data_IF_351140185635
#
_entry.id   IF_351140185635
#
_cell.length_a   1.000
_cell.length_b   1.000
_cell.length_c   1.000
_cell.angle_alpha   90.00
_cell.angle_beta   90.00
_cell.angle_gamma   90.00
#
_symmetry.space_group_name_H-M   'P 1'
#
loop_
_entity.id
_entity.type
_entity.pdbx_description
1 polymer ?
#
# COMPACT_ATOMS: atom_id res chain seq x y z
N UNK A 1 30.38 36.70 -15.54
CA UNK A 1 29.89 36.88 -14.10
C UNK A 1 29.74 38.03 -13.32
N UNK A 2 29.79 39.75 -13.44
CA UNK A 2 29.88 40.40 -13.04
C UNK A 2 28.38 40.75 -13.19
N UNK A 3 27.30 39.88 -13.63
CA UNK A 3 25.81 40.62 -13.62
C UNK A 3 25.32 39.31 -12.39
N UNK A 4 25.30 38.58 -12.14
CA UNK A 4 25.45 37.98 -10.35
C UNK A 4 25.76 38.56 -9.38
N UNK A 5 26.77 39.04 -9.19
CA UNK A 5 27.80 39.81 -7.93
C UNK A 5 26.84 40.88 -7.89
N UNK A 6 26.38 42.04 -8.54
CA UNK A 6 26.05 43.19 -8.31
C UNK A 6 23.96 43.13 -7.87
N UNK A 7 23.85 42.30 -8.26
CA UNK A 7 22.74 41.61 -7.57
C UNK A 7 22.26 40.94 -6.26
N UNK A 8 23.53 40.00 -5.72
CA UNK A 8 23.85 39.91 -4.26
C UNK A 8 24.01 41.37 -3.22
N UNK A 9 25.13 42.61 -4.04
CA UNK A 9 25.22 43.42 -2.90
C UNK A 9 23.78 44.29 -2.95
N UNK A 10 22.71 44.44 -3.53
CA UNK A 10 21.41 44.95 -3.46
C UNK A 10 20.64 43.73 -2.64
N UNK A 11 21.45 44.03 -1.33
CA UNK A 11 20.54 43.71 0.30
C UNK A 11 19.82 44.86 0.14
N UNK A 12 18.78 45.05 0.37
CA UNK A 12 17.75 46.10 0.68
C UNK A 12 18.42 46.31 2.12
N UNK A 13 19.10 47.18 2.81
CA UNK A 13 19.50 47.75 4.30
C UNK A 13 18.49 48.05 4.88
N UNK A 14 17.63 47.47 5.97
CA UNK A 14 16.51 48.09 6.36
C UNK A 14 15.60 46.99 7.41
N UNK A 15 15.15 47.08 8.69
CA UNK A 15 14.48 45.87 9.40
C UNK A 15 13.78 45.13 9.05
N UNK A 16 13.12 44.04 9.34
CA UNK A 16 12.66 42.77 8.72
C UNK A 16 11.12 43.71 8.31
N UNK A 17 10.27 43.46 7.48
CA UNK A 17 9.01 44.36 7.55
C UNK A 17 9.40 45.50 6.84
N UNK A 18 9.70 46.83 6.53
CA UNK A 18 10.19 47.56 6.05
C UNK A 18 10.81 48.12 4.81
N UNK A 19 11.10 47.02 4.29
CA UNK A 19 11.49 47.02 2.97
C UNK A 19 10.60 47.80 1.96
N UNK A 20 11.04 48.73 1.03
CA UNK A 20 9.99 49.15 -0.19
C UNK A 20 9.61 48.06 -0.97
N UNK A 21 8.52 47.95 -1.67
CA UNK A 21 8.08 47.18 -2.74
C UNK A 21 8.70 45.71 -2.44
N UNK A 22 8.81 44.83 -1.53
CA UNK A 22 8.97 42.91 -1.30
C UNK A 22 8.12 42.99 -0.10
N UNK A 23 7.50 41.80 -0.12
CA UNK A 23 6.73 41.29 0.41
C UNK A 23 7.60 40.89 1.88
N UNK A 24 6.94 41.25 3.02
CA UNK A 24 7.21 41.04 4.50
C UNK A 24 7.90 39.24 4.49
N UNK A 25 7.02 38.56 4.00
CA UNK A 25 7.50 37.33 4.50
C UNK A 25 8.90 36.81 3.66
N UNK A 26 9.43 37.22 2.67
CA UNK A 26 10.40 37.30 2.18
C UNK A 26 11.50 37.63 2.42
N UNK A 27 11.53 39.01 3.37
CA UNK A 27 12.32 40.03 3.85
C UNK A 27 12.63 38.90 5.88
N UNK A 28 11.73 38.06 6.26
CA UNK A 28 12.38 37.51 7.46
C UNK A 28 13.72 36.34 7.52
N UNK A 29 14.12 36.48 8.19
CA UNK A 29 15.11 35.81 8.16
C UNK A 29 15.71 34.45 7.98
N UNK A 30 14.74 33.82 8.77
CA UNK A 30 14.04 32.45 8.82
C UNK A 30 12.59 32.39 8.00
N UNK A 31 12.76 31.61 6.20
CA UNK A 31 11.48 31.68 5.97
C UNK A 31 10.85 30.47 6.23
N UNK A 32 9.56 30.23 5.71
CA UNK A 32 8.70 29.08 6.13
C UNK A 32 8.70 28.21 5.41
N UNK A 33 8.57 27.43 4.72
CA UNK A 33 8.11 25.95 3.71
C UNK A 33 7.37 26.50 2.94
N UNK A 34 6.33 26.96 3.65
CA UNK A 34 5.33 27.87 2.35
C UNK A 34 5.99 29.18 1.13
N UNK A 35 6.54 29.73 1.83
CA UNK A 35 7.21 30.78 1.14
C UNK A 35 8.37 30.24 0.46
N UNK A 36 8.95 29.41 0.57
CA UNK A 36 9.89 28.50 -0.24
C UNK A 36 9.24 28.04 -1.22
N UNK A 37 8.34 27.20 -0.98
CA UNK A 37 7.34 26.74 -2.33
C UNK A 37 7.22 28.29 -3.09
N UNK A 38 6.65 28.53 -3.08
CA UNK A 38 6.03 29.93 -3.57
C UNK A 38 7.19 30.51 -4.19
N UNK A 39 8.70 31.04 -3.95
CA UNK A 39 9.43 31.40 -4.33
C UNK A 39 9.97 30.23 -6.10
N UNK A 40 9.83 28.87 -5.55
CA UNK A 40 9.67 27.70 -6.26
C UNK A 40 8.82 27.61 -7.69
N UNK A 41 9.07 29.26 -8.75
CA UNK A 41 8.32 28.68 -9.72
C UNK A 41 8.91 28.97 -10.69
N UNK A 42 9.92 27.97 -10.89
CA UNK A 42 10.91 27.58 -11.82
C UNK A 42 10.36 26.44 -12.73
N UNK A 43 10.28 26.09 -14.16
CA UNK A 43 10.15 24.99 -14.95
C UNK A 43 10.44 23.95 -14.82
N UNK A 44 10.02 23.52 -13.81
CA UNK A 44 10.42 21.70 -13.48
C UNK A 44 9.27 20.98 -13.51
N UNK A 45 9.72 19.72 -13.50
CA UNK A 45 8.77 18.43 -12.81
C UNK A 45 8.77 18.93 -11.12
N UNK A 46 7.72 18.49 -10.89
CA UNK A 46 7.12 18.98 -9.49
C UNK A 46 7.31 20.37 -9.25
N UNK A 47 6.87 21.50 -10.10
CA UNK A 47 7.00 22.54 -9.67
C UNK A 47 5.80 23.07 -9.31
N UNK A 48 5.58 23.93 -8.24
CA UNK A 48 4.42 24.50 -7.82
C UNK A 48 3.66 25.46 -8.74
N UNK A 49 2.92 24.28 -9.23
CA UNK A 49 1.71 24.36 -10.57
C UNK A 49 0.73 25.88 -10.12
N UNK A 50 0.60 26.45 -9.23
CA UNK A 50 -0.03 27.35 -8.98
C UNK A 50 0.38 28.51 -9.12
N UNK A 51 1.67 28.74 -8.79
CA UNK A 51 2.43 29.81 -9.08
C UNK A 51 2.90 30.33 -10.29
N UNK A 52 3.21 29.08 -10.93
CA UNK A 52 3.42 29.04 -12.16
C UNK A 52 2.25 29.62 -13.25
N UNK A 53 0.98 28.99 -12.92
CA UNK A 53 -0.47 29.35 -13.62
C UNK A 53 -0.45 30.59 -13.73
N UNK A 54 -0.05 31.66 -12.40
CA UNK A 54 -0.26 33.15 -12.30
C UNK A 54 0.69 33.60 -13.33
N UNK A 55 1.83 33.39 -13.55
CA UNK A 55 2.21 33.76 -15.24
C UNK A 55 1.68 33.42 -16.70
N UNK A 56 1.84 34.99 -17.18
CA UNK A 56 1.40 34.56 -18.63
C UNK A 56 1.62 33.60 -18.80
N UNK A 57 0.88 33.05 -19.75
CA UNK A 57 0.90 31.70 -20.77
C UNK A 57 1.88 31.39 -21.72
N UNK A 58 2.66 32.45 -22.62
CA UNK A 58 3.57 32.83 -22.88
C UNK A 58 5.17 32.55 -22.19
N UNK A 59 4.96 32.63 -21.06
CA UNK A 59 5.98 32.30 -20.00
C UNK A 59 5.95 31.37 -19.28
N UNK A 60 4.79 30.83 -18.87
CA UNK A 60 4.73 29.30 -18.14
C UNK A 60 4.47 28.02 -19.30
N UNK A 61 4.22 27.74 -20.51
CA UNK A 61 4.20 27.00 -21.52
C UNK A 61 3.29 25.81 -20.49
N UNK A 62 2.45 25.87 -19.45
CA UNK A 62 1.14 25.20 -19.29
C UNK A 62 0.00 25.11 -20.08
N UNK A 63 -0.16 23.65 -21.00
CA UNK A 63 -0.70 23.45 -21.55
C UNK A 63 -2.29 23.01 -20.89
N UNK A 64 -3.44 22.79 -21.92
CA UNK A 64 -4.56 22.53 -21.28
C UNK A 64 -4.70 21.28 -20.52
N UNK A 65 -5.28 20.90 -19.11
CA UNK A 65 -5.38 19.62 -18.58
C UNK A 65 -5.86 19.15 -19.59
N UNK A 66 -5.40 17.36 -19.48
CA UNK A 66 -6.29 16.74 -20.65
C UNK A 66 -7.50 15.95 -19.75
N UNK A 67 -8.51 16.08 -20.10
CA UNK A 67 -9.13 15.03 -19.71
C UNK A 67 -10.26 13.84 -20.50
N UNK A 68 -10.42 12.85 -19.97
CA UNK A 68 -10.68 11.81 -20.39
C UNK A 68 -11.87 11.81 -21.06
N UNK A 69 -12.75 12.36 -21.84
CA UNK A 69 -14.13 12.04 -22.57
C UNK A 69 -14.43 10.75 -23.08
N UNK A 70 -13.53 9.86 -23.18
CA UNK A 70 -14.33 8.50 -23.50
C UNK A 70 -15.29 8.08 -22.81
N UNK A 71 -15.38 6.11 -22.75
CA UNK A 71 -16.52 5.81 -22.57
C UNK A 71 -16.44 5.32 -20.56
N UNK A 72 -14.99 4.69 -20.70
CA UNK A 72 -15.13 4.52 -19.04
C UNK A 72 -16.12 5.79 -18.35
N UNK A 73 -15.38 6.75 -18.41
CA UNK A 73 -16.29 8.12 -16.82
C UNK A 73 -17.81 8.36 -17.72
N UNK A 74 -17.87 8.23 -19.02
CA UNK A 74 -19.74 8.22 -19.33
C UNK A 74 -20.49 7.19 -18.63
N UNK A 75 -19.78 5.97 -19.28
CA UNK A 75 -20.77 4.83 -18.14
C UNK A 75 -20.66 4.63 -16.75
N UNK A 76 -19.72 5.47 -16.12
CA UNK A 76 -19.32 5.91 -14.83
C UNK A 76 -20.73 6.56 -14.40
N UNK A 77 -20.86 7.55 -15.01
CA UNK A 77 -21.94 8.86 -14.78
C UNK A 77 -23.13 8.57 -15.04
N UNK A 78 -23.13 7.84 -16.45
CA UNK A 78 -24.94 7.27 -16.56
C UNK A 78 -25.23 6.06 -15.76
N UNK A 79 -24.59 5.03 -15.30
CA UNK A 79 -24.73 4.73 -14.30
C UNK A 79 -25.15 4.70 -12.81
N UNK A 80 -24.31 6.35 -12.32
CA UNK A 80 -25.02 6.99 -11.18
C UNK A 80 -26.31 7.48 -11.53
N UNK A 81 -26.41 8.30 -12.75
CA UNK A 81 -27.60 9.07 -13.12
C UNK A 81 -28.72 8.16 -13.03
N UNK A 82 -28.63 6.88 -13.60
CA UNK A 82 -29.65 5.93 -13.56
C UNK A 82 -30.42 5.54 -12.12
N UNK A 83 -29.49 4.99 -11.30
CA UNK A 83 -29.75 4.97 -9.69
C UNK A 83 -30.66 6.45 -9.50
N UNK A 84 -30.28 7.80 -9.58
CA UNK A 84 -30.58 9.04 -8.69
C UNK A 84 -31.59 9.80 -9.46
N UNK A 85 -31.79 9.28 -11.08
CA UNK A 85 -32.63 10.30 -11.28
C UNK A 85 -34.26 10.95 -10.72
N UNK A 86 -34.51 12.13 -11.21
CA UNK A 86 -33.75 12.90 -11.48
C UNK A 86 -32.63 13.90 -10.67
N UNK A 87 -31.27 14.08 -10.99
CA UNK A 87 -30.60 14.78 -10.44
C UNK A 87 -29.85 16.24 -10.64
N UNK A 88 -29.71 16.97 -10.30
CA UNK A 88 -29.28 18.17 -10.66
C UNK A 88 -27.37 18.01 -10.84
N UNK A 89 -26.56 18.94 -11.18
CA UNK A 89 -25.10 18.70 -11.72
C UNK A 89 -23.96 18.31 -10.26
N UNK A 90 -24.38 19.64 -9.29
CA UNK A 90 -23.85 19.54 -8.13
C UNK A 90 -23.60 18.77 -6.79
N UNK A 91 -25.46 18.15 -7.17
CA UNK A 91 -25.59 16.87 -6.26
C UNK A 91 -25.12 15.51 -6.89
N UNK A 92 -25.09 15.48 -8.31
CA UNK A 92 -24.33 14.32 -9.02
C UNK A 92 -23.50 14.52 -8.66
N UNK A 93 -22.07 15.31 -8.89
CA UNK A 93 -21.15 15.25 -8.24
C UNK A 93 -20.91 15.84 -6.69
N UNK A 94 -21.41 15.93 -5.95
CA UNK A 94 -21.57 15.09 -4.51
C UNK A 94 -21.49 13.58 -4.54
N UNK A 95 -22.68 13.43 -4.68
CA UNK A 95 -22.62 11.57 -5.32
C UNK A 95 -21.03 10.82 -5.66
N UNK A 96 -20.20 11.17 -6.56
CA UNK A 96 -19.88 10.92 -7.14
C UNK A 96 -18.26 10.89 -5.97
N UNK A 97 -18.23 12.05 -5.54
CA UNK A 97 -17.13 12.13 -4.48
C UNK A 97 -17.07 11.11 -3.34
N UNK A 98 -18.51 10.61 -2.96
CA UNK A 98 -18.44 9.67 -2.21
C UNK A 98 -18.39 8.25 -2.23
N UNK A 99 -18.05 8.02 -3.81
CA UNK A 99 -17.48 6.50 -4.30
C UNK A 99 -15.85 7.09 -4.16
N UNK A 100 -15.16 6.10 -3.98
CA UNK A 100 -13.83 6.07 -3.96
C UNK A 100 -13.12 5.38 -5.54
N UNK A 101 -13.62 5.42 -6.02
CA UNK A 101 -13.03 4.91 -8.00
C UNK A 101 -13.98 5.51 -8.36
N UNK A 102 -13.17 6.89 -8.39
CA UNK A 102 -14.47 7.62 -9.44
C UNK A 102 -13.16 8.47 -10.60
N UNK A 103 -13.60 7.96 -11.73
CA UNK A 103 -13.05 8.91 -12.84
C UNK A 103 -12.82 9.94 -13.39
N UNK A 104 -13.47 10.79 -12.87
CA UNK A 104 -13.59 12.35 -12.57
C UNK A 104 -13.12 12.92 -12.26
N UNK A 105 -11.85 13.89 -12.33
CA UNK A 105 -11.11 14.78 -12.03
C UNK A 105 -11.82 16.08 -11.37
N UNK A 106 -13.00 16.52 -11.57
CA UNK A 106 -13.76 17.63 -11.10
C UNK A 106 -15.02 18.20 -11.65
N UNK A 107 -15.53 18.77 -11.13
CA UNK A 107 -17.07 19.01 -11.76
C UNK A 107 -16.74 19.50 -13.43
N UNK A 108 -15.53 20.40 -13.34
CA UNK A 108 -15.67 20.88 -15.09
C UNK A 108 -15.26 19.18 -15.75
N UNK A 109 -15.12 18.60 -15.20
CA UNK A 109 -14.97 17.17 -15.94
C UNK A 109 -16.27 16.45 -16.36
N UNK A 110 -16.86 16.36 -15.06
CA UNK A 110 -18.62 15.66 -15.46
C UNK A 110 -19.02 16.81 -16.08
N UNK A 111 -18.80 17.88 -16.22
CA UNK A 111 -19.82 18.51 -17.15
C UNK A 111 -19.62 18.63 -18.40
N UNK A 112 -18.32 18.19 -19.02
CA UNK A 112 -17.72 17.83 -20.48
C UNK A 112 -18.31 16.56 -20.53
N UNK A 113 -18.00 15.38 -19.67
CA UNK A 113 -18.94 14.07 -20.10
C UNK A 113 -20.24 14.02 -20.09
N UNK A 114 -20.99 14.55 -19.25
CA UNK A 114 -22.51 15.06 -19.70
C UNK A 114 -22.89 15.78 -20.64
N UNK A 115 -21.56 16.79 -21.46
CA UNK A 115 -21.75 17.59 -22.84
C UNK A 115 -22.15 16.72 -23.74
N UNK A 116 -20.37 15.91 -23.95
CA UNK A 116 -20.92 15.01 -24.45
C UNK A 116 -22.22 13.71 -24.81
N UNK A 117 -21.97 13.03 -23.50
CA UNK A 117 -23.32 12.28 -23.31
C UNK A 117 -24.65 12.85 -23.86
N UNK A 118 -24.71 13.97 -23.55
CA UNK A 118 -25.77 14.74 -24.71
C UNK A 118 -25.89 14.76 -25.75
N UNK A 119 -24.51 15.36 -26.52
CA UNK A 119 -24.29 15.28 -27.89
C UNK A 119 -24.55 13.64 -28.30
N UNK A 120 -24.52 12.54 -27.77
CA UNK A 120 -24.63 11.26 -28.33
C UNK A 120 -25.97 10.29 -28.05
N UNK A 121 -27.14 11.34 -26.96
CA UNK A 121 -28.40 10.85 -27.16
C UNK A 121 -28.28 9.92 -25.88
N UNK A 122 -27.67 9.93 -24.83
CA UNK A 122 -27.27 9.36 -23.88
C UNK A 122 -28.36 9.81 -22.34
N UNK A 123 -28.36 11.25 -22.36
CA UNK A 123 -28.31 12.02 -21.03
C UNK A 123 -29.46 13.07 -21.58
N UNK A 124 -30.40 13.56 -21.70
CA UNK A 124 -30.99 14.79 -21.65
C UNK A 124 -31.19 15.30 -20.18
N UNK A 125 -30.85 16.76 -20.76
CA UNK A 125 -31.49 18.03 -19.11
C UNK A 125 -32.43 18.75 -19.62
N UNK A 126 -33.64 18.51 -18.48
CA UNK A 126 -34.60 19.19 -18.60
C UNK A 126 -34.82 20.31 -17.43
N UNK A 127 -35.62 21.38 -18.33
CA UNK A 127 -35.10 22.67 -17.23
C UNK A 127 -36.66 22.61 -16.74
N UNK A 128 -36.28 22.85 -15.18
CA UNK A 128 -37.91 22.30 -14.32
C UNK A 128 -38.09 24.33 -14.32
N UNK A 129 -39.51 24.20 -14.25
CA UNK A 129 -40.63 25.55 -14.35
C UNK A 129 -40.23 26.02 -13.06
N UNK A 130 -40.48 25.40 -11.81
CA UNK A 130 -40.38 25.75 -10.48
C UNK A 130 -39.39 26.66 -10.14
N UNK A 131 -38.45 25.70 -9.99
CA UNK A 131 -36.48 26.17 -9.67
C UNK A 131 -35.59 26.83 -10.25
N UNK A 132 -36.40 27.07 -11.66
CA UNK A 132 -35.04 27.48 -13.08
C UNK A 132 -34.10 26.50 -12.75
N UNK A 133 -33.62 25.48 -12.65
CA UNK A 133 -32.94 24.84 -12.70
C UNK A 133 -32.81 23.32 -13.48
N UNK A 134 -31.89 22.81 -14.27
CA UNK A 134 -31.80 21.59 -14.75
C UNK A 134 -31.18 20.47 -13.98
N UNK A 135 -32.82 19.32 -14.29
CA UNK A 135 -32.28 18.04 -13.85
C UNK A 135 -31.77 16.97 -15.10
N UNK A 136 -30.91 16.12 -14.66
CA UNK A 136 -30.55 15.57 -15.64
C UNK A 136 -31.57 14.39 -15.97
N UNK A 137 -31.43 13.43 -16.70
CA UNK A 137 -32.37 12.10 -16.88
C UNK A 137 -31.43 11.39 -17.95
N UNK A 138 -31.74 9.81 -17.81
CA UNK A 138 -31.33 8.68 -18.98
C UNK A 138 -32.26 9.01 -20.32
N UNK A 139 -31.64 9.25 -21.39
CA UNK A 139 -32.88 8.90 -22.89
C UNK A 139 -33.32 7.72 -22.81
N UNK A 140 -34.44 7.69 -23.08
CA UNK A 140 -35.83 6.35 -22.79
C UNK A 140 -35.18 5.05 -23.92
N UNK A 141 -34.70 5.87 -25.34
CA UNK A 141 -34.32 4.93 -25.96
C UNK A 141 -32.81 4.06 -25.77
N UNK A 142 -32.27 4.56 -24.42
CA UNK A 142 -31.04 3.87 -24.13
C UNK A 142 -30.98 3.34 -23.01
N UNK A 143 -32.44 3.38 -21.71
CA UNK A 143 -32.62 2.81 -20.66
C UNK A 143 -32.04 1.08 -20.56
N UNK A 144 -32.35 0.20 -21.56
CA UNK A 144 -32.40 -0.89 -21.56
C UNK A 144 -30.88 -1.49 -21.65
N UNK A 145 -30.20 -0.14 -22.51
CA UNK A 145 -28.50 -0.50 -22.54
C UNK A 145 -27.56 -0.16 -21.55
N UNK A 146 -28.25 0.79 -20.22
CA UNK A 146 -27.65 1.44 -19.06
C UNK A 146 -28.25 -0.09 -18.42
N UNK A 147 -29.33 -0.32 -18.43
CA UNK A 147 -29.63 -1.18 -17.39
C UNK A 147 -28.64 -2.96 -17.47
N UNK A 148 -28.11 -3.18 -18.91
CA UNK A 148 -27.43 -4.27 -18.94
C UNK A 148 -25.98 -3.58 -18.56
N UNK A 149 -25.77 -2.70 -18.67
CA UNK A 149 -24.48 -2.03 -18.02
C UNK A 149 -24.02 -2.03 -17.03
N UNK A 150 -25.33 -1.80 -15.92
CA UNK A 150 -25.25 -1.98 -14.39
C UNK A 150 -25.45 -3.50 -14.29
N UNK A 151 -26.13 -4.32 -14.67
CA UNK A 151 -25.61 -5.78 -14.40
C UNK A 151 -24.53 -6.17 -14.53
N UNK A 152 -24.04 -6.06 -16.24
CA UNK A 152 -22.51 -6.37 -16.54
C UNK A 152 -21.54 -5.84 -15.00
N UNK A 153 -21.58 -5.05 -14.80
CA UNK A 153 -20.76 -4.33 -13.45
C UNK A 153 -21.10 -4.75 -12.24
N UNK A 154 -22.41 -5.45 -11.89
CA UNK A 154 -22.90 -6.32 -10.77
C UNK A 154 -21.68 -7.47 -10.74
N UNK A 155 -22.17 -7.86 -12.04
CA UNK A 155 -21.53 -9.90 -12.23
C UNK A 155 -20.03 -9.36 -12.83
N UNK A 156 -19.50 -8.42 -13.03
CA UNK A 156 -17.69 -8.04 -12.60
C UNK A 156 -17.50 -8.20 -11.39
N UNK A 157 -18.19 -7.19 -10.31
CA UNK A 157 -17.93 -7.31 -8.96
C UNK A 157 -17.91 -8.45 -8.77
N UNK A 158 -19.25 -9.06 -8.59
CA UNK A 158 -19.38 -10.71 -8.15
C UNK A 158 -17.80 -11.61 -8.55
N UNK A 159 -18.07 -11.35 -9.46
CA UNK A 159 -17.27 -12.52 -9.54
C UNK A 159 -14.88 -11.89 -9.54
N UNK A 160 -14.58 -10.71 -9.39
CA UNK A 160 -13.90 -10.23 -8.42
C UNK A 160 -13.61 -10.46 -6.76
N UNK A 161 -15.19 -10.51 -6.47
CA UNK A 161 -15.29 -10.57 -4.71
C UNK A 161 -15.03 -12.46 -4.81
N UNK A 162 -15.69 -13.02 -5.96
CA UNK A 162 -15.07 -14.59 -5.93
C UNK A 162 -13.58 -14.94 -5.88
N UNK A 163 -13.04 -14.06 -6.94
CA UNK A 163 -11.24 -14.49 -6.69
C UNK A 163 -10.55 -14.17 -5.79
N UNK A 164 -11.11 -13.35 -5.25
CA UNK A 164 -10.54 -12.74 -4.04
C UNK A 164 -10.88 -13.38 -3.13
N UNK A 165 -11.59 -14.08 -2.78
CA UNK A 165 -11.89 -15.01 -1.73
C UNK A 165 -11.31 -16.51 -1.99
N UNK A 166 -11.12 -16.43 -3.12
CA UNK A 166 -10.33 -18.03 -3.58
C UNK A 166 -9.19 -17.99 -3.40
N UNK A 167 -8.28 -16.42 -4.09
CA UNK A 167 -7.06 -15.87 -3.19
C UNK A 167 -6.69 -16.17 -1.67
N UNK A 168 -7.61 -15.59 -1.24
CA UNK A 168 -7.39 -15.57 0.03
C UNK A 168 -7.51 -16.87 1.23
N UNK A 169 -8.38 -17.76 0.15
CA UNK A 169 -7.92 -18.81 0.56
C UNK A 169 -7.04 -19.72 -0.06
N UNK A 170 -6.31 -19.70 -0.78
CA UNK A 170 -4.98 -20.04 -1.21
C UNK A 170 -3.58 -19.66 -0.27
N UNK A 171 -3.68 -17.87 0.15
CA UNK A 171 -2.88 -17.44 1.01
C UNK A 171 -2.93 -17.74 2.42
N UNK A 172 -3.90 -18.15 2.66
CA UNK A 172 -3.67 -18.88 3.91
C UNK A 172 -3.65 -20.44 4.20
N UNK A 173 -3.37 -21.10 2.59
CA UNK A 173 -2.86 -22.61 2.59
C UNK A 173 -1.38 -22.11 2.67
N UNK A 174 -1.09 -21.54 2.12
CA UNK A 174 0.57 -21.34 1.98
C UNK A 174 1.08 -20.58 3.35
N UNK A 175 0.33 -19.73 3.98
CA UNK A 175 0.88 -19.34 5.42
C UNK A 175 0.62 -20.62 5.95
N UNK A 176 -0.16 -21.65 6.10
CA UNK A 176 -0.13 -22.91 6.81
C UNK A 176 0.50 -23.97 6.22
N UNK A 177 1.18 -23.77 5.43
CA UNK A 177 2.18 -24.45 4.53
C UNK A 177 3.72 -24.29 4.88
N UNK A 178 3.54 -22.79 5.12
CA UNK A 178 5.15 -21.94 5.39
C UNK A 178 5.09 -22.19 7.14
N UNK A 179 4.10 -21.95 8.15
CA UNK A 179 4.38 -22.46 9.19
C UNK A 179 4.84 -23.95 9.29
N UNK A 180 3.94 -24.74 9.06
CA UNK A 180 4.37 -26.16 8.88
C UNK A 180 5.83 -26.68 8.53
N UNK A 181 6.36 -26.22 7.71
CA UNK A 181 7.60 -26.04 7.28
C UNK A 181 8.35 -25.22 8.68
N UNK A 182 7.81 -24.03 8.96
CA UNK A 182 8.96 -23.64 9.55
C UNK A 182 9.50 -24.41 10.94
N UNK A 183 8.09 -24.81 10.99
CA UNK A 183 8.51 -25.89 12.76
C UNK A 183 9.31 -27.08 12.31
N UNK A 184 8.96 -27.86 11.10
CA UNK A 184 9.47 -29.40 11.05
C UNK A 184 11.27 -28.50 10.88
N UNK A 185 11.73 -27.24 10.44
CA UNK A 185 12.95 -26.75 10.21
C UNK A 185 13.70 -26.36 11.93
N UNK A 186 12.37 -26.37 12.56
CA UNK A 186 12.63 -25.81 13.89
C UNK A 186 13.27 -27.08 14.74
N UNK A 187 12.53 -28.16 13.99
CA UNK A 187 12.65 -29.65 15.09
C UNK A 187 14.03 -30.25 14.64
N UNK A 188 14.18 -30.31 13.32
CA UNK A 188 15.58 -30.27 12.48
C UNK A 188 16.76 -29.55 13.56
N UNK A 189 16.60 -28.33 13.58
CA UNK A 189 17.72 -27.29 14.23
C UNK A 189 18.04 -27.27 15.71
N UNK A 190 16.59 -27.52 16.45
CA UNK A 190 16.77 -28.21 17.95
C UNK A 190 17.31 -29.58 18.02
N UNK A 191 17.18 -30.51 17.27
CA UNK A 191 17.50 -32.20 17.00
C UNK A 191 18.97 -31.80 17.16
N UNK A 192 19.69 -31.36 15.89
CA UNK A 192 20.96 -30.71 15.71
C UNK A 192 21.28 -30.11 16.99
N UNK A 193 20.92 -29.12 18.17
CA UNK A 193 22.04 -28.73 18.33
C UNK A 193 21.73 -29.75 20.26
N UNK A 194 20.45 -30.07 19.94
CA UNK A 194 20.77 -31.52 21.00
C UNK A 194 21.49 -32.59 20.82
N UNK A 195 22.04 -32.68 19.51
CA UNK A 195 23.23 -34.49 19.06
C UNK A 195 24.66 -33.37 19.56
N UNK A 196 24.59 -32.37 19.37
CA UNK A 196 25.93 -31.09 19.55
C UNK A 196 26.18 -30.96 20.80
N UNK A 197 25.14 -30.91 21.74
CA UNK A 197 25.12 -30.73 23.30
C UNK A 197 25.42 -32.27 23.72
N UNK A 198 25.19 -33.31 23.31
CA UNK A 198 25.09 -34.75 23.57
C UNK A 198 26.48 -34.75 23.98
N UNK A 199 27.22 -34.75 22.31
CA UNK A 199 28.58 -34.55 22.26
C UNK A 199 29.54 -33.97 23.08
N UNK A 200 29.03 -32.94 23.13
CA UNK A 200 30.04 -31.82 24.33
C UNK A 200 30.13 -32.86 25.88
N UNK A 201 28.63 -32.89 26.03
CA UNK A 201 29.12 -33.76 27.84
C UNK A 201 29.41 -35.19 27.78
N UNK A 202 29.58 -35.90 26.54
CA UNK A 202 29.89 -36.71 26.49
C UNK A 202 31.49 -37.10 26.41
N UNK A 203 32.33 -35.45 26.44
CA UNK A 203 33.20 -35.62 26.54
C UNK A 203 34.00 -35.11 28.42
N UNK A 204 32.60 -35.00 28.92
CA UNK A 204 33.03 -34.57 30.18
C UNK A 204 32.34 -35.74 31.15
N UNK A 205 31.11 -35.83 30.99
CA UNK A 205 30.67 -36.80 31.52
C UNK A 205 29.52 -38.18 30.54
N UNK A 206 30.11 -39.06 30.23
CA UNK A 206 30.21 -40.20 28.98
C UNK A 206 29.05 -40.88 29.83
N UNK A 207 29.13 -40.92 31.19
CA UNK A 207 27.95 -42.34 32.21
C UNK A 207 26.77 -41.22 32.09
N UNK A 208 26.46 -39.99 31.90
CA UNK A 208 25.22 -39.28 31.85
C UNK A 208 24.90 -39.28 30.69
N UNK A 209 25.77 -39.77 29.31
CA UNK A 209 25.35 -39.73 27.81
C UNK A 209 24.43 -41.17 28.04
N UNK A 210 25.10 -42.04 27.85
CA UNK A 210 24.67 -43.38 28.27
C UNK A 210 23.25 -43.98 28.61
N UNK A 211 23.40 -43.39 30.09
CA UNK A 211 21.98 -43.57 30.35
C UNK A 211 20.61 -42.74 30.19
N UNK A 212 20.63 -41.63 28.98
CA UNK A 212 19.90 -41.16 28.59
C UNK A 212 19.62 -41.47 27.00
N UNK A 213 18.70 -42.13 26.20
CA UNK A 213 18.35 -42.55 25.22
C UNK A 213 18.42 -41.02 24.01
N UNK A 214 18.63 -40.88 23.08
CA UNK A 214 18.80 -39.89 22.26
C UNK A 214 18.75 -40.53 20.85
N UNK A 215 18.21 -39.46 20.10
CA UNK A 215 18.64 -39.91 17.86
C UNK A 215 19.97 -39.04 17.87
N UNK A 216 21.29 -40.24 17.00
CA UNK A 216 21.65 -39.47 16.20
C UNK A 216 21.44 -39.11 15.28
N UNK A 217 22.97 -38.26 14.43
CA UNK A 217 22.65 -37.37 13.23
C UNK A 217 22.17 -38.19 12.00
N UNK A 218 22.61 -40.04 12.42
CA UNK A 218 21.88 -41.03 11.28
C UNK A 218 20.22 -41.14 11.64
N UNK A 219 19.84 -40.32 12.23
CA UNK A 219 18.35 -41.15 12.90
C UNK A 219 18.52 -42.20 13.27
N UNK A 220 19.54 -42.79 14.18
CA UNK A 220 19.62 -43.96 14.73
C UNK A 220 18.87 -43.82 16.29
N UNK A 221 18.25 -44.39 16.99
CA UNK A 221 18.22 -44.15 18.50
C UNK A 221 19.38 -44.88 19.07
N UNK A 222 20.32 -44.26 20.12
CA UNK A 222 20.90 -44.57 20.85
C UNK A 222 20.30 -45.19 21.90
N UNK A 223 20.37 -46.29 22.18
CA UNK A 223 19.63 -47.02 23.70
C UNK A 223 21.23 -47.67 24.25
N UNK A 224 21.90 -47.04 25.18
CA UNK A 224 22.61 -47.82 25.71
C UNK A 224 21.72 -48.68 26.85
N UNK A 225 22.12 -50.00 26.80
CA UNK A 225 21.20 -50.81 28.18
C UNK A 225 22.14 -51.15 28.81
N UNK A 226 21.95 -50.09 30.29
CA UNK A 226 22.84 -50.00 31.50
C UNK A 226 22.06 -51.24 32.19
N UNK A 227 23.16 -52.41 32.56
CA UNK A 227 22.39 -53.24 33.77
C UNK A 227 22.59 -52.49 34.76
N UNK A 228 22.10 -52.06 35.67
CA UNK A 228 22.60 -51.59 36.86
C UNK A 228 23.73 -52.32 37.98
N UNK A 229 23.21 -53.67 37.89
CA UNK A 229 24.49 -54.85 38.24
C UNK A 229 25.52 -54.55 38.26
N UNK A 230 26.32 -54.12 36.94
CA UNK A 230 27.44 -54.55 36.39
C UNK A 230 28.73 -53.09 37.21
N UNK A 231 27.59 -52.14 37.23
CA UNK A 231 28.61 -51.05 38.58
C UNK A 231 28.88 -51.85 39.73
N UNK A 232 27.97 -52.42 40.51
CA UNK A 232 28.50 -53.07 41.83
C UNK A 232 29.10 -54.65 41.35
N UNK A 233 29.22 -55.22 40.25
CA UNK A 233 30.25 -56.34 39.84
C UNK A 233 31.52 -55.59 40.20
N UNK A 234 31.78 -54.97 39.15
CA UNK A 234 33.32 -53.87 39.07
C UNK A 234 33.77 -53.37 40.05
N UNK A 235 33.01 -52.90 40.77
CA UNK A 235 33.10 -52.33 42.39
C UNK A 235 33.77 -53.76 43.30
N UNK A 236 32.96 -54.25 43.45
CA UNK A 236 33.56 -55.59 43.95
C UNK A 236 34.59 -56.35 43.62
N UNK A 237 34.99 -56.73 42.40
CA UNK A 237 35.84 -56.94 41.90
C UNK A 237 36.99 -56.19 41.87
N UNK A 238 36.94 -54.99 42.07
CA UNK A 238 38.77 -54.22 42.39
C UNK A 238 38.76 -53.99 43.46
N UNK A 239 37.52 -54.40 44.53
CA UNK A 239 38.03 -54.66 46.29
C UNK A 239 39.08 -56.08 46.42
N UNK A 240 38.84 -57.22 45.87
CA UNK A 240 39.54 -58.50 45.66
C UNK A 240 40.33 -58.87 45.51
N UNK A 241 41.25 -57.73 44.53
CA UNK A 241 42.96 -57.74 43.88
C UNK A 241 43.57 -56.90 44.84
N UNK A 242 43.16 -56.65 45.89
CA UNK A 242 44.12 -56.37 46.91
C UNK A 242 44.86 -56.65 48.54
N UNK A 243 44.51 -57.92 48.54
CA UNK A 243 44.71 -58.55 49.38
C UNK A 243 45.58 -60.25 49.15
N UNK A 244 46.37 -60.68 48.00
CA UNK A 244 47.36 -61.57 47.86
C UNK A 244 48.32 -60.96 47.36
N UNK A 245 49.45 -60.77 48.42
CA UNK A 245 51.10 -60.76 47.99
C UNK A 245 51.72 -61.17 49.56
N UNK A 246 52.46 -62.27 49.62
CA UNK A 246 53.32 -62.75 50.69
C UNK A 246 54.21 -61.61 51.14
#
# INVERSE_FOLDING_TARGET
MLRRTVSCCNRPKGPPGLRPGKEYRLTVPYRSEVTMIRQAGFKKFNSNIRELFKKPLEQNNIKAVPRDLGELPRNYVVKLLFFHQPIRLLDLWELCKQHDDVPLDSARHLRLVLRIAKLQKWVYAEKNQSNNLYYYYVHRGRTHEVQQMVRQAEVAKRAQEAEAKTQAVRMDEERQAREAQSLDDRIVALQNTLVSNMSRIRAFDPAHVDAKPYVTESGAVNCAWHWEGAAHAAAQRAGSNAGENP
#
